data_IF_389200739987
#
_entry.id   IF_389200739987
#
_cell.length_a   1.000
_cell.length_b   1.000
_cell.length_c   1.000
_cell.angle_alpha   90.00
_cell.angle_beta   90.00
_cell.angle_gamma   90.00
#
_symmetry.space_group_name_H-M   'P 1'
#
loop_
_entity.id
_entity.type
_entity.pdbx_description
1 polymer ?
#
# COMPACT_ATOMS: atom_id res chain seq x y z
N UNK A 1 16.13 16.77 3.83
CA UNK A 1 15.42 17.08 4.75
C UNK A 1 15.15 16.55 6.62
N UNK A 2 15.57 15.26 6.80
CA UNK A 2 15.72 14.97 7.71
C UNK A 2 16.29 15.39 9.02
N UNK A 3 17.45 16.10 8.49
CA UNK A 3 18.53 16.83 9.44
C UNK A 3 17.93 18.12 9.78
N UNK A 4 16.98 18.67 9.13
CA UNK A 4 16.17 19.91 9.15
C UNK A 4 15.04 19.67 10.54
N UNK A 5 14.32 18.45 10.11
CA UNK A 5 12.97 17.70 11.67
C UNK A 5 13.87 17.25 12.68
N UNK A 6 15.18 16.71 12.30
CA UNK A 6 16.44 16.32 13.71
C UNK A 6 16.26 17.52 14.82
N UNK A 7 16.97 18.79 14.11
CA UNK A 7 17.32 20.18 14.43
C UNK A 7 15.96 20.85 15.28
N UNK A 8 15.21 20.97 14.17
CA UNK A 8 13.81 21.38 14.73
C UNK A 8 12.85 20.51 15.98
N UNK A 9 13.06 19.30 16.13
CA UNK A 9 12.75 18.55 16.81
C UNK A 9 13.45 18.27 18.60
N UNK A 10 14.81 18.69 17.92
CA UNK A 10 15.91 18.16 19.30
C UNK A 10 15.36 19.92 20.05
N UNK A 11 15.46 20.97 19.15
CA UNK A 11 15.20 22.00 19.89
C UNK A 11 13.75 22.12 20.41
N UNK A 12 12.95 21.91 20.05
CA UNK A 12 11.58 21.54 20.93
C UNK A 12 11.39 21.08 22.11
N UNK A 13 12.17 19.47 22.02
CA UNK A 13 12.59 19.24 23.26
C UNK A 13 13.20 19.42 24.07
N UNK A 14 14.04 20.36 23.69
CA UNK A 14 14.86 21.04 24.84
C UNK A 14 14.35 21.96 25.41
N UNK A 15 12.76 22.79 24.71
CA UNK A 15 12.53 24.07 25.80
C UNK A 15 10.93 23.18 26.53
N UNK A 16 10.75 21.69 26.33
CA UNK A 16 10.14 21.30 27.61
C UNK A 16 10.20 21.24 28.88
N UNK A 17 9.19 21.66 29.96
CA UNK A 17 9.47 21.47 31.52
C UNK A 17 10.07 20.30 31.96
N UNK A 18 10.39 20.74 33.15
CA UNK A 18 11.26 19.21 33.97
C UNK A 18 10.31 17.72 34.30
N UNK A 19 9.13 18.44 34.39
CA UNK A 19 7.91 17.54 34.47
C UNK A 19 7.50 16.63 33.32
N UNK A 20 8.11 17.21 32.15
CA UNK A 20 7.66 16.26 30.45
C UNK A 20 8.96 15.66 30.70
N UNK A 21 9.89 16.01 30.70
CA UNK A 21 10.83 14.85 31.04
C UNK A 21 11.20 13.77 32.02
N UNK A 22 10.46 14.03 32.94
CA UNK A 22 10.41 12.83 34.08
C UNK A 22 9.35 11.50 33.94
N UNK A 23 8.80 12.14 32.58
CA UNK A 23 8.14 11.25 32.30
C UNK A 23 8.34 10.46 30.70
N UNK A 24 9.11 11.32 30.20
CA UNK A 24 9.83 10.85 28.56
C UNK A 24 11.10 10.96 28.73
N UNK A 25 11.49 9.24 29.08
CA UNK A 25 13.24 9.18 29.11
C UNK A 25 13.94 9.70 28.08
N UNK A 26 15.20 10.05 27.91
CA UNK A 26 15.80 10.87 26.89
C UNK A 26 16.13 9.41 26.02
N UNK A 27 16.14 8.27 26.42
CA UNK A 27 16.36 7.29 25.19
C UNK A 27 15.20 6.80 24.71
N UNK A 28 14.17 7.00 24.95
CA UNK A 28 12.17 6.71 24.48
C UNK A 28 12.36 8.12 23.60
N UNK A 29 12.71 9.38 23.51
CA UNK A 29 12.80 10.43 22.80
C UNK A 29 13.55 9.75 21.82
N UNK A 30 14.79 9.27 21.62
CA UNK A 30 16.04 9.03 20.92
C UNK A 30 15.36 8.13 20.05
N UNK A 31 14.84 7.30 20.36
CA UNK A 31 14.32 6.38 19.37
C UNK A 31 12.83 6.44 18.62
N UNK A 32 11.68 6.88 19.74
CA UNK A 32 11.02 7.60 18.74
C UNK A 32 10.72 8.61 18.25
N UNK A 33 12.15 9.44 18.19
CA UNK A 33 12.43 10.62 17.44
C UNK A 33 12.89 9.97 15.93
N UNK A 34 13.96 8.27 16.10
CA UNK A 34 14.33 8.14 14.65
C UNK A 34 13.48 7.17 14.06
N UNK A 35 12.45 6.63 14.47
CA UNK A 35 10.91 6.18 14.00
C UNK A 35 10.22 6.84 13.14
N UNK A 36 9.84 8.12 13.69
CA UNK A 36 9.06 9.06 13.68
C UNK A 36 9.55 9.56 12.35
N UNK A 37 11.07 9.87 12.15
CA UNK A 37 11.91 10.97 10.92
C UNK A 37 11.96 9.33 10.04
N UNK A 38 12.12 8.14 9.97
CA UNK A 38 12.38 7.38 8.69
C UNK A 38 11.07 7.49 8.55
N UNK A 39 9.73 7.14 9.35
CA UNK A 39 8.22 7.23 8.68
C UNK A 39 8.29 8.61 7.98
N UNK A 40 8.25 9.75 8.23
CA UNK A 40 8.25 10.71 7.49
C UNK A 40 9.35 10.66 6.55
N UNK A 41 10.61 10.00 6.29
CA UNK A 41 11.02 9.87 4.90
C UNK A 41 10.92 9.07 4.02
N UNK A 42 10.74 8.04 3.98
CA UNK A 42 9.37 7.30 3.32
C UNK A 42 8.36 7.50 3.05
N UNK A 43 7.68 8.33 3.64
CA UNK A 43 6.25 9.04 3.28
C UNK A 43 6.45 9.88 2.14
N UNK A 44 7.54 10.53 2.64
CA UNK A 44 7.73 11.95 2.08
C UNK A 44 8.83 11.72 0.63
N UNK A 45 9.49 10.83 0.92
CA UNK A 45 10.37 10.97 -0.22
C UNK A 45 10.02 9.87 -1.30
N UNK A 46 9.77 8.65 -1.11
CA UNK A 46 9.21 7.40 -2.17
C UNK A 46 7.62 7.24 -2.69
N UNK A 47 7.17 7.43 -2.12
CA UNK A 47 5.68 7.60 -2.08
C UNK A 47 4.81 8.58 -2.60
N UNK A 48 5.83 10.01 -2.23
CA UNK A 48 5.13 11.06 -3.35
C UNK A 48 5.31 11.17 -4.75
N UNK A 49 6.69 10.71 -5.09
CA UNK A 49 7.63 10.27 -6.11
C UNK A 49 6.59 9.55 -6.97
N UNK A 50 6.33 8.26 -6.56
CA UNK A 50 5.43 7.69 -7.43
C UNK A 50 4.35 7.92 -7.14
N UNK A 51 3.28 8.62 -6.54
CA UNK A 51 1.96 9.87 -6.52
C UNK A 51 1.93 10.48 -7.86
N UNK A 52 3.18 11.34 -7.77
CA UNK A 52 3.72 12.33 -9.01
C UNK A 52 3.77 11.79 -9.96
N UNK A 53 4.38 10.43 -10.27
CA UNK A 53 5.00 9.60 -10.87
C UNK A 53 3.44 9.10 -12.02
N UNK A 54 2.79 8.42 -10.98
CA UNK A 54 1.46 7.64 -11.60
C UNK A 54 0.65 9.10 -12.05
N UNK A 55 0.12 10.03 -11.39
CA UNK A 55 -0.40 11.18 -12.09
C UNK A 55 -0.05 11.97 -13.26
N UNK A 56 1.50 11.69 -13.32
CA UNK A 56 1.78 12.40 -14.51
C UNK A 56 2.11 11.56 -15.74
N UNK A 57 2.14 10.16 -15.29
CA UNK A 57 1.89 9.06 -16.07
C UNK A 57 0.71 8.82 -16.77
N UNK A 58 -0.55 8.94 -16.16
CA UNK A 58 -1.95 8.91 -16.12
C UNK A 58 -2.44 10.15 -17.16
N UNK A 59 -2.35 11.13 -16.84
CA UNK A 59 -2.01 12.44 -17.77
C UNK A 59 -1.77 11.92 -18.80
N UNK A 60 0.04 11.68 -19.28
CA UNK A 60 0.36 11.75 -20.22
C UNK A 60 -0.02 10.75 -21.23
N UNK A 61 -0.59 9.60 -20.88
CA UNK A 61 -0.88 8.34 -21.35
C UNK A 61 -2.59 9.09 -22.09
N UNK A 62 -3.61 9.24 -21.08
CA UNK A 62 -4.59 10.02 -21.74
C UNK A 62 -4.67 11.04 -22.41
N UNK A 63 -3.74 12.15 -22.91
CA UNK A 63 -3.62 13.10 -23.56
C UNK A 63 -2.80 12.73 -25.09
N UNK A 64 -1.84 11.40 -25.44
CA UNK A 64 -1.45 10.41 -26.17
C UNK A 64 -2.30 9.63 -26.70
N UNK A 65 -3.55 9.05 -25.97
CA UNK A 65 -4.48 7.93 -26.34
C UNK A 65 -5.83 9.11 -27.39
N UNK A 66 -5.96 10.30 -26.64
CA UNK A 66 -6.69 11.07 -27.13
C UNK A 66 -6.39 11.50 -28.41
N UNK A 67 -5.16 11.80 -29.08
CA UNK A 67 -4.71 12.63 -30.00
C UNK A 67 -4.62 11.87 -30.77
N UNK A 68 -4.30 10.53 -30.60
CA UNK A 68 -4.39 9.23 -32.12
C UNK A 68 -5.78 8.71 -32.60
N UNK A 69 -6.54 8.32 -31.11
CA UNK A 69 -7.97 7.19 -31.86
C UNK A 69 -8.80 7.76 -30.51
N UNK A 70 -9.61 8.97 -30.53
CA UNK A 70 -10.62 8.54 -29.72
C UNK A 70 -11.60 7.96 -29.47
N UNK A 71 -12.29 7.09 -31.00
CA UNK A 71 -12.97 5.72 -29.95
C UNK A 71 -11.94 4.53 -29.69
N UNK A 72 -10.98 4.61 -29.63
CA UNK A 72 -10.18 3.38 -29.14
C UNK A 72 -10.37 3.76 -27.22
N UNK A 73 -9.67 4.83 -27.18
CA UNK A 73 -9.47 5.65 -26.11
C UNK A 73 -10.60 5.60 -25.08
N UNK A 74 -12.14 6.46 -25.83
CA UNK A 74 -13.29 5.85 -25.13
C UNK A 74 -13.57 4.40 -24.58
N UNK A 75 -13.23 3.18 -25.05
CA UNK A 75 -13.26 1.50 -24.54
C UNK A 75 -12.16 1.80 -23.81
N UNK A 76 -11.20 2.21 -23.90
CA UNK A 76 -9.77 2.66 -22.48
C UNK A 76 -9.88 2.85 -21.27
N UNK A 77 -10.99 4.24 -21.62
CA UNK A 77 -11.23 4.59 -20.13
C UNK A 77 -12.60 3.96 -19.45
N UNK A 78 -13.07 3.20 -20.09
CA UNK A 78 -13.97 2.29 -19.08
C UNK A 78 -13.51 1.58 -18.40
N UNK A 79 -12.33 0.96 -18.56
CA UNK A 79 -11.42 0.48 -17.80
C UNK A 79 -11.48 0.99 -16.72
N UNK A 80 -10.96 2.10 -16.61
CA UNK A 80 -10.47 3.24 -15.31
C UNK A 80 -11.96 2.81 -14.40
N UNK A 81 -13.25 3.22 -14.51
CA UNK A 81 -14.07 3.06 -13.71
C UNK A 81 -14.04 1.94 -12.78
N UNK A 82 -14.03 0.86 -13.94
CA UNK A 82 -14.13 -0.54 -13.67
C UNK A 82 -13.40 -1.35 -13.01
N UNK A 83 -12.18 -0.87 -12.77
CA UNK A 83 -11.00 -1.25 -12.44
C UNK A 83 -11.01 -0.34 -10.37
N UNK A 84 -11.49 1.19 -10.61
CA UNK A 84 -11.82 1.60 -9.03
C UNK A 84 -12.77 1.10 -8.96
N UNK A 85 -13.68 0.51 -9.35
CA UNK A 85 -14.99 -0.37 -8.44
C UNK A 85 -14.29 -1.80 -7.64
N UNK A 86 -13.69 -2.35 -8.67
CA UNK A 86 -13.17 -3.72 -8.02
C UNK A 86 -12.05 -3.47 -7.12
N UNK A 87 -11.53 -2.00 -6.82
CA UNK A 87 -10.39 -2.05 -5.78
C UNK A 87 -11.17 -1.52 -4.65
N UNK A 88 -12.40 -0.66 -4.72
CA UNK A 88 -13.28 -0.25 -4.11
C UNK A 88 -14.47 -1.39 -3.26
N UNK A 89 -14.42 -2.38 -4.00
CA UNK A 89 -15.12 -3.88 -3.11
C UNK A 89 -13.93 -4.73 -2.73
N UNK A 90 -12.77 -4.91 -3.16
CA UNK A 90 -11.69 -5.45 -2.72
C UNK A 90 -11.28 -4.42 -1.09
N UNK A 91 -11.27 -3.04 -1.13
CA UNK A 91 -10.97 -2.17 0.20
C UNK A 91 -12.48 -2.74 1.31
N UNK A 92 -13.57 -2.77 0.84
CA UNK A 92 -14.50 -2.75 1.23
C UNK A 92 -14.53 -3.89 2.12
N UNK A 93 -14.64 -5.10 1.74
CA UNK A 93 -14.68 -6.61 1.85
C UNK A 93 -13.30 -6.59 2.69
N UNK A 94 -11.93 -6.37 2.54
CA UNK A 94 -11.04 -7.05 2.83
C UNK A 94 -10.90 -5.54 4.49
N UNK A 95 -11.05 -4.78 4.74
CA UNK A 95 -10.79 -3.63 5.55
C UNK A 95 -11.19 -4.39 6.98
N UNK A 96 -12.37 -4.87 7.05
CA UNK A 96 -13.14 -5.76 8.19
C UNK A 96 -12.34 -6.95 8.71
N UNK A 97 -11.50 -7.61 8.07
CA UNK A 97 -10.30 -8.88 8.15
C UNK A 97 -9.38 -8.41 8.57
N UNK A 98 -8.75 -7.08 7.86
CA UNK A 98 -7.60 -6.45 8.35
C UNK A 98 -7.66 -5.68 9.48
N UNK A 99 -8.42 -5.24 10.03
CA UNK A 99 -8.61 -4.48 11.17
C UNK A 99 -8.61 -5.63 12.63
N UNK A 100 -9.41 -6.69 12.15
CA UNK A 100 -9.32 -7.62 12.81
C UNK A 100 -7.71 -8.59 13.39
N UNK A 101 -7.19 -8.82 12.11
CA UNK A 101 -5.72 -9.77 11.78
C UNK A 101 -4.86 -8.32 12.25
N UNK A 102 -5.35 -6.83 12.48
CA UNK A 102 -4.28 -5.59 12.81
C UNK A 102 -4.50 -5.93 14.45
N UNK A 103 -5.81 -5.73 15.03
CA UNK A 103 -5.75 -5.93 16.44
C UNK A 103 -5.38 -7.70 16.75
N UNK A 104 -5.08 -8.67 16.63
CA UNK A 104 -4.96 -9.66 17.08
C UNK A 104 -3.65 -9.54 17.26
N UNK A 105 -2.52 -8.88 16.08
CA UNK A 105 -1.26 -8.88 16.10
C UNK A 105 -0.93 -7.84 16.68
N UNK A 106 -1.53 -6.45 17.56
CA UNK A 106 -1.48 -5.65 18.19
C UNK A 106 -1.47 -6.33 20.24
N UNK A 107 -2.52 -7.21 20.23
CA UNK A 107 -2.32 -8.15 21.29
C UNK A 107 -0.88 -8.92 21.06
N UNK A 108 -0.77 -9.51 20.24
CA UNK A 108 0.23 -10.37 20.55
C UNK A 108 1.86 -9.57 20.56
N UNK A 109 1.92 -8.72 19.90
CA UNK A 109 2.70 -7.32 20.27
C UNK A 109 3.01 -7.29 21.84
N UNK A 110 1.42 -6.87 22.02
CA UNK A 110 2.03 -6.32 23.96
C UNK A 110 2.38 -7.38 25.10
N UNK A 111 1.88 -8.64 24.64
CA UNK A 111 2.47 -9.97 24.78
C UNK A 111 4.16 -9.66 24.67
N UNK A 112 4.39 -9.83 23.94
CA UNK A 112 6.20 -9.97 23.55
C UNK A 112 6.62 -8.98 24.25
N UNK A 113 6.25 -7.74 24.01
CA UNK A 113 6.49 -6.85 25.42
C UNK A 113 6.54 -6.66 26.66
N UNK A 114 5.53 -7.06 26.82
CA UNK A 114 5.68 -7.27 28.65
C UNK A 114 6.43 -8.50 28.89
N UNK A 115 6.55 -9.69 27.85
CA UNK A 115 8.18 -10.78 28.40
C UNK A 115 9.28 -9.67 27.93
N UNK A 116 9.56 -8.73 27.59
CA UNK A 116 10.79 -8.11 27.00
C UNK A 116 10.95 -6.89 28.45
N UNK A 117 10.02 -6.10 28.60
CA UNK A 117 10.16 -5.75 29.88
C UNK A 117 10.25 -5.99 31.00
N UNK A 118 9.65 -7.46 31.17
CA UNK A 118 9.84 -7.75 32.73
C UNK A 118 10.80 -9.11 32.50
N UNK A 119 11.75 -9.60 31.52
CA UNK A 119 12.66 -10.19 31.11
C UNK A 119 13.63 -11.32 32.62
N UNK A 120 13.66 -9.95 33.46
CA UNK A 120 14.68 -10.35 35.17
C UNK A 120 13.48 -11.51 35.57
N UNK A 121 12.07 -10.66 35.63
CA UNK A 121 11.10 -11.57 36.17
C UNK A 121 10.59 -12.57 35.63
N UNK A 122 10.74 -12.94 34.29
CA UNK A 122 10.36 -14.35 33.62
C UNK A 122 11.16 -15.28 33.64
N UNK A 123 12.61 -14.66 33.68
CA UNK A 123 13.64 -15.42 34.48
C UNK A 123 13.56 -16.05 35.38
N UNK A 124 12.94 -15.07 36.67
CA UNK A 124 13.54 -15.60 38.00
C UNK A 124 12.22 -16.30 37.78
N UNK A 125 11.42 -16.65 37.49
CA UNK A 125 10.10 -17.24 37.55
C UNK A 125 10.10 -18.74 36.82
N UNK A 126 11.07 -18.81 35.97
CA UNK A 126 11.66 -20.04 35.14
C UNK A 126 10.26 -19.84 33.92
N UNK A 127 9.21 -18.99 33.72
CA UNK A 127 8.02 -17.94 33.33
C UNK A 127 8.10 -18.26 31.63
N UNK A 128 9.25 -18.45 31.06
CA UNK A 128 9.98 -18.65 29.42
C UNK A 128 8.64 -19.07 28.61
N UNK A 129 8.43 -20.43 28.59
CA UNK A 129 7.87 -21.61 28.14
C UNK A 129 6.25 -21.11 28.01
N UNK A 130 5.99 -20.07 28.96
CA UNK A 130 4.89 -20.02 29.38
C UNK A 130 4.54 -18.91 28.55
N UNK A 131 4.91 -17.78 28.65
CA UNK A 131 5.01 -16.55 27.69
C UNK A 131 5.09 -16.58 26.36
N UNK A 132 5.66 -17.66 25.61
CA UNK A 132 6.40 -18.20 24.37
C UNK A 132 5.02 -19.06 24.00
N UNK A 133 4.33 -19.74 25.04
CA UNK A 133 3.04 -20.81 24.58
C UNK A 133 1.76 -19.58 24.41
N UNK A 134 1.43 -18.42 25.49
CA UNK A 134 0.78 -17.41 25.30
C UNK A 134 1.06 -16.83 23.82
N UNK A 135 2.42 -16.15 23.15
CA UNK A 135 2.47 -15.47 22.36
C UNK A 135 1.66 -16.36 20.88
N UNK A 136 2.21 -18.08 21.03
CA UNK A 136 2.04 -18.96 19.91
C UNK A 136 0.48 -18.84 20.17
N UNK A 137 -0.27 -19.03 20.43
CA UNK A 137 -1.64 -19.13 20.81
C UNK A 137 -2.54 -18.34 20.30
N UNK A 138 -1.98 -16.67 20.40
CA UNK A 138 -2.24 -15.80 19.93
C UNK A 138 -2.36 -15.37 18.39
N UNK A 139 -0.58 -15.65 18.28
CA UNK A 139 -0.38 -16.32 16.80
C UNK A 139 -1.21 -17.40 16.14
N UNK A 140 -1.14 -18.31 16.53
CA UNK A 140 -2.32 -19.10 15.62
C UNK A 140 -3.70 -18.70 16.01
N UNK A 141 -4.45 -17.77 16.59
CA UNK A 141 -5.60 -17.33 16.12
C UNK A 141 -5.71 -15.97 14.85
N UNK A 142 -4.38 -15.87 14.76
CA UNK A 142 -4.20 -14.55 13.66
C UNK A 142 -4.45 -15.27 12.31
N UNK A 143 -4.02 -16.42 12.88
CA UNK A 143 -4.04 -17.45 11.01
C UNK A 143 -5.13 -17.54 9.90
N UNK A 144 -5.98 -17.79 10.85
CA UNK A 144 -7.87 -17.60 10.15
C UNK A 144 -7.60 -16.24 9.43
N UNK A 145 -7.78 -15.34 10.37
CA UNK A 145 -7.62 -14.19 9.63
C UNK A 145 -6.60 -13.37 8.66
N UNK A 146 -5.71 -13.90 8.42
CA UNK A 146 -4.43 -13.26 7.66
C UNK A 146 -4.81 -14.64 5.95
N UNK A 147 -5.13 -15.84 6.49
CA UNK A 147 -5.34 -16.59 5.46
C UNK A 147 -6.83 -16.11 4.25
N UNK A 148 -7.94 -15.96 5.65
CA UNK A 148 -9.18 -14.94 4.80
C UNK A 148 -9.17 -13.55 4.10
N UNK A 149 -7.68 -12.90 4.45
CA UNK A 149 -7.05 -11.96 4.38
C UNK A 149 -6.92 -11.89 2.59
N UNK A 150 -5.54 -12.78 3.07
CA UNK A 150 -5.11 -12.99 1.32
C UNK A 150 -6.04 -13.77 0.92
N UNK A 151 -6.68 -14.64 0.74
CA UNK A 151 -7.49 -15.33 -0.24
C UNK A 151 -8.54 -14.00 -0.67
N UNK A 152 -8.90 -13.17 -0.07
CA UNK A 152 -9.92 -12.03 -0.65
C UNK A 152 -8.83 -11.19 -1.77
N UNK A 153 -7.76 -10.84 -0.70
CA UNK A 153 -7.22 -10.06 -1.68
C UNK A 153 -6.55 -10.47 -2.84
N UNK A 154 -6.09 -11.66 -2.80
CA UNK A 154 -5.45 -12.61 -3.93
C UNK A 154 -6.36 -12.84 -5.50
N UNK A 155 -7.69 -12.82 -4.82
CA UNK A 155 -8.63 -13.19 -5.37
C UNK A 155 -9.07 -11.74 -6.39
N UNK A 156 -9.25 -10.93 -5.70
CA UNK A 156 -9.65 -10.11 -5.96
C UNK A 156 -8.30 -8.84 -7.27
N UNK A 157 -6.83 -9.07 -6.61
CA UNK A 157 -6.08 -9.00 -7.51
C UNK A 157 -5.86 -9.96 -8.92
N UNK A 158 -6.07 -11.22 -8.90
CA UNK A 158 -6.23 -12.21 -10.11
C UNK A 158 -7.23 -11.44 -10.86
N UNK A 159 -8.91 -10.83 -10.26
CA UNK A 159 -9.69 -10.63 -11.10
C UNK A 159 -9.20 -9.10 -12.07
N UNK A 160 -8.89 -8.49 -11.46
CA UNK A 160 -8.34 -7.08 -11.84
C UNK A 160 -7.36 -7.76 -12.99
N UNK A 161 -6.32 -8.39 -12.94
CA UNK A 161 -5.10 -8.65 -14.10
C UNK A 161 -6.09 -9.79 -15.23
N UNK A 162 -7.03 -10.53 -14.74
CA UNK A 162 -8.10 -10.79 -15.67
C UNK A 162 -8.80 -9.61 -16.53
N UNK A 163 -9.18 -8.72 -15.68
CA UNK A 163 -9.84 -7.64 -16.50
C UNK A 163 -8.96 -7.00 -17.32
N UNK A 164 -7.55 -6.69 -17.17
CA UNK A 164 -6.35 -6.02 -17.96
C UNK A 164 -6.61 -7.02 -19.53
N UNK A 165 -6.72 -8.02 -19.37
CA UNK A 165 -6.18 -8.73 -20.50
C UNK A 165 -7.70 -8.91 -21.38
N UNK A 166 -8.41 -9.06 -20.70
CA UNK A 166 -9.56 -8.94 -21.64
C UNK A 166 -9.91 -7.20 -22.34
N UNK A 167 -9.76 -6.49 -21.81
CA UNK A 167 -9.65 -4.85 -22.44
C UNK A 167 -8.66 -5.08 -23.10
N UNK A 168 -7.37 -5.68 -23.04
CA UNK A 168 -6.44 -5.39 -23.77
C UNK A 168 -6.98 -6.45 -25.40
N UNK A 169 -7.48 -7.35 -24.91
CA UNK A 169 -7.53 -8.43 -25.82
C UNK A 169 -8.68 -7.87 -26.80
N UNK A 170 -9.75 -6.80 -26.33
CA UNK A 170 -10.53 -6.37 -27.16
C UNK A 170 -10.86 -4.94 -27.72
N UNK A 171 -9.18 -4.35 -26.99
CA UNK A 171 -8.59 -2.74 -27.99
C UNK A 171 -8.15 -3.80 -29.18
N UNK A 172 -7.25 -4.22 -29.30
CA UNK A 172 -6.44 -5.28 -30.44
C UNK A 172 -7.59 -4.88 -31.55
N UNK A 173 -8.45 -5.97 -31.04
CA UNK A 173 -9.16 -6.55 -31.83
C UNK A 173 -9.91 -5.52 -32.53
N UNK A 174 -10.51 -4.42 -31.75
CA UNK A 174 -11.10 -3.11 -32.31
C UNK A 174 -10.27 -2.55 -32.91
N UNK A 175 -9.14 -2.64 -32.65
CA UNK A 175 -8.02 -1.41 -34.03
C UNK A 175 -7.42 -2.48 -35.19
N UNK A 176 -7.29 -3.95 -34.82
CA UNK A 176 -7.07 -4.23 -36.15
C UNK A 176 -8.62 -4.14 -37.00
N UNK A 177 -9.97 -4.30 -36.77
CA UNK A 177 -10.89 -4.28 -37.25
C UNK A 177 -11.02 -2.26 -38.08
N UNK A 178 -10.62 -1.43 -37.11
CA UNK A 178 -10.52 -0.18 -37.33
C UNK A 178 -9.61 0.51 -38.42
N UNK A 179 -8.23 -0.35 -38.45
CA UNK A 179 -7.77 -0.63 -39.48
C UNK A 179 -7.97 -0.81 -40.87
N UNK A 180 -8.94 -2.30 -40.97
CA UNK A 180 -9.56 -2.95 -42.08
C UNK A 180 -10.23 -2.02 -42.80
N UNK A 181 -11.18 -1.19 -42.16
CA UNK A 181 -12.31 -0.09 -42.61
C UNK A 181 -12.20 1.39 -42.72
N UNK A 182 -10.43 1.29 -42.55
CA UNK A 182 -10.09 2.17 -43.18
C UNK A 182 -9.87 3.98 -42.63
N UNK A 183 -10.31 3.56 -41.11
CA UNK A 183 -10.75 4.93 -40.62
C UNK A 183 -9.26 5.01 -39.29
N UNK A 184 -8.58 4.00 -39.30
CA UNK A 184 -7.49 4.73 -38.53
C UNK A 184 -6.04 4.40 -39.53
N UNK A 185 -5.76 5.56 -40.06
CA UNK A 185 -4.17 5.73 -41.27
C UNK A 185 -3.34 5.00 -41.30
N UNK A 186 -2.77 4.23 -39.62
CA UNK A 186 -1.20 3.49 -39.47
C UNK A 186 -1.46 2.69 -38.37
N UNK A 187 -0.87 1.36 -38.47
CA UNK A 187 -1.01 0.15 -37.42
C UNK A 187 -0.01 0.48 -36.51
N UNK A 188 0.50 1.09 -36.34
CA UNK A 188 1.65 1.93 -35.19
C UNK A 188 0.36 3.10 -34.10
N UNK A 189 -0.44 3.74 -34.80
CA UNK A 189 -1.14 4.38 -34.17
C UNK A 189 -2.12 3.65 -32.89
N UNK A 190 -2.46 1.97 -33.38
CA UNK A 190 -3.33 1.19 -32.86
C UNK A 190 -2.09 0.77 -31.43
N UNK A 191 -1.05 0.41 -31.99
CA UNK A 191 -0.26 0.02 -30.52
C UNK A 191 0.38 1.19 -29.44
N UNK A 192 0.51 2.23 -30.23
CA UNK A 192 0.72 3.31 -29.32
C UNK A 192 -0.24 3.56 -28.50
N UNK A 193 -1.53 3.57 -29.45
CA UNK A 193 -2.99 3.99 -27.93
C UNK A 193 -2.87 2.82 -27.47
N UNK A 194 -3.42 1.71 -27.90
CA UNK A 194 -3.21 0.34 -26.64
C UNK A 194 -2.18 0.14 -25.53
N UNK A 195 -0.67 0.74 -26.26
CA UNK A 195 0.27 0.55 -25.23
C UNK A 195 -0.01 2.13 -24.27
N UNK A 196 -0.18 2.94 -24.79
CA UNK A 196 0.19 3.48 -23.69
C UNK A 196 -0.96 3.85 -22.39
N UNK A 197 -1.80 3.58 -22.96
CA UNK A 197 -3.05 3.41 -21.87
C UNK A 197 -2.71 2.25 -20.64
N UNK A 198 -2.06 1.32 -20.90
CA UNK A 198 -2.08 0.54 -20.60
C UNK A 198 -0.50 0.55 -19.55
N UNK A 199 0.60 1.06 -19.80
CA UNK A 199 1.73 1.01 -19.15
C UNK A 199 2.08 2.59 -18.62
N UNK A 200 0.46 3.10 -18.86
CA UNK A 200 0.24 4.61 -18.49
C UNK A 200 -0.16 4.75 -17.06
#
# INVERSE_FOLDING_TARGET
MANRIKKEFVKAVLRQNATWFAENNAGMITTKLSENITQIEDGVGDKMGMLARGITTFIASAVVAFIYSWRITLLCVGVGPMSAATMMLMAWLSSSTMKKMMSVSEEAGCIAEEAIMNAKTVAACNGQDYMVKKYERKRKGNLPFAIQYSFITGFFEGFTYFQFYIFYSGAYLYGVISYYNGITSSPGAVFISTGAVLMG
#
